data_IF_882834837920
#
_entry.id   IF_882834837920
#
_cell.length_a   1.000
_cell.length_b   1.000
_cell.length_c   1.000
_cell.angle_alpha   90.00
_cell.angle_beta   90.00
_cell.angle_gamma   90.00
#
_symmetry.space_group_name_H-M   'P 1'
#
loop_
_entity.id
_entity.type
_entity.pdbx_description
1 polymer ?
#
# COMPACT_ATOMS: atom_id res chain seq x y z
N UNK A 1 -25.48 20.46 -26.29
CA UNK A 1 -24.94 19.43 -24.95
C UNK A 1 -25.62 17.95 -24.87
N UNK A 2 -24.89 16.96 -24.47
CA UNK A 2 -25.47 15.76 -23.96
C UNK A 2 -25.74 15.85 -22.83
N UNK A 3 -27.02 15.43 -22.57
CA UNK A 3 -26.84 14.91 -20.81
C UNK A 3 -26.31 13.83 -20.23
N UNK A 4 -25.73 13.67 -19.31
CA UNK A 4 -24.96 12.31 -18.74
C UNK A 4 -26.17 11.14 -18.50
N UNK A 5 -25.65 10.09 -18.96
CA UNK A 5 -26.75 8.92 -18.45
C UNK A 5 -26.16 8.03 -16.93
N UNK A 6 -26.87 8.73 -16.06
CA UNK A 6 -26.56 8.18 -14.49
C UNK A 6 -26.71 6.77 -14.13
N UNK A 7 -27.43 5.98 -15.08
CA UNK A 7 -27.50 4.57 -15.49
C UNK A 7 -25.66 4.29 -15.31
N UNK A 8 -25.61 4.72 -16.27
CA UNK A 8 -24.04 3.83 -16.96
C UNK A 8 -23.02 4.20 -16.80
N UNK A 9 -23.13 5.78 -16.42
CA UNK A 9 -21.78 6.88 -15.95
C UNK A 9 -21.46 7.84 -14.60
N UNK A 10 -22.66 6.51 -14.13
CA UNK A 10 -21.95 6.71 -12.86
C UNK A 10 -21.59 6.03 -11.59
N UNK A 11 -22.16 5.59 -10.48
CA UNK A 11 -21.44 4.48 -9.47
C UNK A 11 -21.32 3.43 -10.17
N UNK A 12 -19.93 2.85 -10.12
CA UNK A 12 -19.68 1.62 -10.23
C UNK A 12 -19.08 0.39 -9.18
N UNK A 13 -19.67 -0.35 -9.34
CA UNK A 13 -19.08 -1.58 -8.36
C UNK A 13 -17.94 -2.84 -9.08
N UNK A 14 -17.05 -3.00 -8.70
CA UNK A 14 -15.75 -3.93 -9.29
C UNK A 14 -15.73 -5.01 -8.37
N UNK A 15 -16.36 -6.07 -8.58
CA UNK A 15 -16.84 -7.02 -8.11
C UNK A 15 -15.51 -7.86 -7.73
N UNK A 16 -15.40 -9.26 -6.55
CA UNK A 16 -14.47 -9.53 -6.26
C UNK A 16 -13.53 -10.59 -7.02
N UNK A 17 -14.46 -10.76 -7.89
CA UNK A 17 -14.05 -11.60 -9.12
C UNK A 17 -14.18 -11.55 -10.25
N UNK A 18 -13.42 -9.85 -10.53
CA UNK A 18 -13.40 -9.03 -11.60
C UNK A 18 -12.02 -8.29 -11.35
N UNK A 19 -11.31 -8.72 -10.33
CA UNK A 19 -9.82 -7.80 -9.89
C UNK A 19 -9.00 -8.23 -10.84
N UNK A 20 -8.22 -7.46 -11.42
CA UNK A 20 -7.50 -7.83 -12.46
C UNK A 20 -5.36 -7.64 -11.90
N UNK A 21 -5.16 -9.24 -11.63
CA UNK A 21 -3.45 -9.74 -11.55
C UNK A 21 -3.09 -9.36 -12.50
N UNK A 22 -3.10 -9.07 -13.65
CA UNK A 22 -2.26 -8.71 -15.13
C UNK A 22 -2.01 -7.18 -14.09
N UNK A 23 -1.22 -6.80 -13.42
CA UNK A 23 -0.44 -5.82 -12.74
C UNK A 23 1.24 -5.60 -12.48
N UNK A 24 1.73 -4.61 -12.14
CA UNK A 24 3.41 -5.07 -11.68
C UNK A 24 3.17 -6.00 -10.34
N UNK A 25 3.96 -6.34 -10.23
CA UNK A 25 3.94 -7.63 -9.07
C UNK A 25 5.45 -7.34 -8.34
N UNK A 26 5.47 -7.66 -7.34
CA UNK A 26 6.80 -8.03 -6.91
C UNK A 26 6.56 -9.49 -5.97
N UNK A 27 8.24 -9.93 -6.10
CA UNK A 27 8.34 -11.41 -5.23
C UNK A 27 7.93 -11.80 -3.99
N UNK A 28 7.08 -12.19 -4.22
CA UNK A 28 6.66 -12.64 -2.96
C UNK A 28 5.28 -12.05 -2.30
N UNK A 29 4.70 -11.24 -3.42
CA UNK A 29 3.41 -10.60 -3.02
C UNK A 29 2.42 -10.94 -4.58
N UNK A 30 1.40 -10.77 -4.21
CA UNK A 30 0.42 -10.92 -5.29
C UNK A 30 -0.47 -9.87 -5.34
N UNK A 31 -0.52 -8.68 -6.08
CA UNK A 31 -1.32 -7.34 -6.22
C UNK A 31 -2.80 -8.02 -7.39
N UNK A 32 -3.90 -7.56 -6.52
CA UNK A 32 -4.70 -7.52 -7.68
C UNK A 32 -5.67 -6.00 -7.58
N UNK A 33 -6.04 -5.67 -9.17
CA UNK A 33 -6.02 -4.64 -9.40
C UNK A 33 -7.66 -4.16 -9.36
N UNK A 34 -8.05 -3.60 -9.07
CA UNK A 34 -9.40 -2.93 -8.41
C UNK A 34 -10.31 -1.46 -9.52
N UNK A 35 -9.32 -0.52 -9.01
CA UNK A 35 -9.98 1.30 -9.16
C UNK A 35 -8.90 1.39 -9.83
N UNK A 36 -9.01 1.49 -11.27
CA UNK A 36 -8.02 2.18 -11.73
C UNK A 36 -8.70 2.55 -13.36
N UNK A 37 -8.14 3.28 -13.89
CA UNK A 37 -8.40 4.36 -15.35
C UNK A 37 -8.94 3.34 -16.19
N UNK A 38 -8.37 2.11 -16.36
CA UNK A 38 -8.84 1.14 -17.48
C UNK A 38 -9.72 0.60 -16.97
N UNK A 39 -10.47 -0.17 -15.81
CA UNK A 39 -11.23 -0.45 -15.46
C UNK A 39 -12.71 0.59 -15.30
N UNK A 40 -12.20 1.47 -15.10
CA UNK A 40 -13.62 2.58 -14.17
C UNK A 40 -13.16 3.90 -14.51
N UNK A 41 -12.11 4.23 -15.16
CA UNK A 41 -11.73 5.71 -15.62
C UNK A 41 -11.76 6.52 -14.53
N UNK A 42 -10.96 5.95 -13.76
CA UNK A 42 -10.50 6.63 -12.43
C UNK A 42 -9.20 7.67 -13.04
N UNK A 43 -9.38 8.54 -12.83
CA UNK A 43 -7.88 9.61 -12.86
C UNK A 43 -6.90 9.96 -11.90
N UNK A 44 -7.36 9.96 -10.84
CA UNK A 44 -6.54 10.21 -9.37
C UNK A 44 -6.04 9.07 -8.68
N UNK A 45 -7.24 7.62 -8.21
CA UNK A 45 -7.08 7.04 -7.47
C UNK A 45 -6.76 5.58 -8.00
N UNK A 46 -6.04 5.09 -7.56
CA UNK A 46 -5.29 3.54 -7.69
C UNK A 46 -5.78 2.79 -6.95
N UNK A 47 -6.69 1.49 -6.79
CA UNK A 47 -7.00 0.63 -5.59
C UNK A 47 -6.92 -0.87 -5.84
N UNK A 48 -6.81 -1.36 -5.11
CA UNK A 48 -6.45 -3.23 -5.31
C UNK A 48 -6.34 -3.44 -3.72
N UNK A 49 -5.81 -5.12 -4.07
CA UNK A 49 -5.34 -5.69 -3.01
C UNK A 49 -4.05 -6.16 -3.34
N UNK A 50 -3.71 -6.86 -2.03
CA UNK A 50 -2.18 -7.06 -2.00
C UNK A 50 -2.39 -8.09 -1.18
N UNK A 51 -1.67 -9.37 -1.44
CA UNK A 51 -1.53 -10.46 -0.87
C UNK A 51 0.43 -10.77 -0.60
N UNK A 52 0.39 -10.68 0.66
CA UNK A 52 2.11 -10.86 1.04
C UNK A 52 2.55 -12.07 1.94
N UNK A 53 3.26 -12.50 1.06
CA UNK A 53 3.29 -14.45 1.48
C UNK A 53 3.99 -14.21 2.96
N UNK A 54 4.10 -15.68 3.70
CA UNK A 54 4.85 -15.20 5.21
C UNK A 54 6.41 -15.43 4.39
N UNK A 55 7.24 -13.94 5.89
CA UNK A 55 8.47 -14.02 5.28
C UNK A 55 8.65 -13.02 4.10
N UNK A 56 7.93 -12.86 3.35
CA UNK A 56 8.51 -11.71 2.17
C UNK A 56 8.32 -10.33 2.64
N UNK A 57 9.15 -9.93 1.71
CA UNK A 57 9.10 -8.23 2.47
C UNK A 57 10.45 -7.45 0.61
N UNK A 58 10.30 -6.20 0.51
CA UNK A 58 10.50 -5.79 -0.41
C UNK A 58 12.06 -5.10 0.14
N UNK A 59 12.86 -4.93 -0.41
CA UNK A 59 14.32 -3.61 -0.92
C UNK A 59 13.22 -2.23 -0.64
N UNK A 60 14.57 -1.86 -0.29
CA UNK A 60 13.92 -0.10 -0.19
C UNK A 60 13.43 0.35 -1.24
N UNK A 61 12.59 1.39 -1.13
CA UNK A 61 12.41 2.28 -2.40
C UNK A 61 11.68 3.34 -1.90
N UNK A 62 10.78 4.39 -2.74
CA UNK A 62 9.53 5.37 -2.67
C UNK A 62 8.90 5.17 -3.95
N UNK A 63 8.16 5.89 -3.72
CA UNK A 63 6.99 5.72 -5.08
C UNK A 63 6.74 7.39 -5.52
N UNK A 64 7.91 8.12 -5.76
CA UNK A 64 8.07 9.41 -6.03
C UNK A 64 6.76 10.48 -5.42
N UNK A 65 6.23 11.24 -6.14
CA UNK A 65 5.20 11.81 -5.26
C UNK A 65 4.07 11.29 -5.23
N UNK A 66 3.97 9.58 -5.17
CA UNK A 66 2.46 9.00 -4.87
C UNK A 66 1.85 8.96 -3.06
N UNK A 67 1.23 9.45 -3.24
CA UNK A 67 0.96 8.95 -1.72
C UNK A 67 0.15 7.47 -1.69
N UNK A 68 0.03 6.58 -0.76
CA UNK A 68 -0.42 5.48 -0.33
C UNK A 68 -0.96 5.39 0.81
N UNK A 69 -2.34 4.89 0.97
CA UNK A 69 -3.09 4.05 2.14
C UNK A 69 -3.12 2.60 1.94
N UNK A 70 -2.24 1.97 3.13
CA UNK A 70 -3.15 0.48 3.53
C UNK A 70 -3.51 -0.04 4.08
N UNK A 71 -4.60 -0.47 4.14
CA UNK A 71 -5.15 -0.98 5.01
C UNK A 71 -5.25 -2.81 5.57
N UNK A 72 -4.83 -3.21 6.45
CA UNK A 72 -4.66 -4.15 6.84
C UNK A 72 -5.73 -5.26 7.22
N UNK A 73 -6.13 -6.00 6.72
CA UNK A 73 -7.50 -7.05 6.38
C UNK A 73 -7.56 -8.28 6.79
N UNK A 74 -5.65 -8.90 7.30
CA UNK A 74 -5.83 -10.10 8.15
C UNK A 74 -4.29 -10.53 7.76
N UNK A 75 -3.56 -10.74 8.83
CA UNK A 75 -2.57 -10.68 9.46
C UNK A 75 -1.58 -9.86 10.14
N UNK A 76 -0.19 -9.72 9.49
CA UNK A 76 0.42 -8.69 10.32
C UNK A 76 1.73 -7.69 9.50
N UNK A 77 1.35 -6.36 9.14
CA UNK A 77 2.26 -5.79 8.29
C UNK A 77 3.12 -5.14 9.05
N UNK A 78 4.43 -4.95 8.45
CA UNK A 78 6.09 -4.29 9.29
C UNK A 78 6.35 -3.93 8.43
N UNK A 79 6.50 -2.18 8.34
CA UNK A 79 7.07 -1.14 7.95
C UNK A 79 8.46 -0.45 8.05
N UNK A 80 9.14 -0.38 7.72
CA UNK A 80 10.56 0.25 7.86
C UNK A 80 10.48 1.21 7.02
N UNK A 81 11.33 3.13 7.59
CA UNK A 81 11.46 4.04 6.87
C UNK A 81 12.46 4.62 7.31
N UNK A 82 12.46 5.54 6.68
CA UNK A 82 13.96 6.58 6.75
C UNK A 82 14.92 6.79 6.03
N UNK A 83 16.04 7.58 5.78
CA UNK A 83 17.41 7.29 4.67
C UNK A 83 17.82 6.29 5.28
N UNK A 84 18.06 5.32 6.56
CA UNK A 84 18.91 4.15 6.63
C UNK A 84 17.39 3.33 7.43
N UNK A 85 16.39 3.44 6.63
CA UNK A 85 15.62 2.60 7.50
C UNK A 85 15.34 1.76 9.00
N UNK A 86 15.97 3.60 9.46
CA UNK A 86 16.06 3.61 10.95
C UNK A 86 15.07 3.12 12.00
N UNK A 87 13.58 3.92 11.25
CA UNK A 87 12.47 3.49 12.40
C UNK A 87 11.72 2.51 11.45
N UNK A 88 10.81 1.69 12.49
CA UNK A 88 10.15 0.80 12.21
C UNK A 88 8.59 0.55 13.13
N UNK A 89 7.50 0.57 12.70
CA UNK A 89 5.98 0.21 13.11
C UNK A 89 5.22 -1.14 12.52
N UNK A 90 4.37 -1.58 13.27
CA UNK A 90 3.33 -2.58 12.74
C UNK A 90 2.46 -2.68 12.71
N UNK A 91 1.55 -3.15 12.31
CA UNK A 91 0.13 -2.93 11.80
C UNK A 91 -0.91 -4.41 11.53
N UNK A 92 -2.09 -4.11 12.31
CA UNK A 92 -2.91 -5.02 12.65
C UNK A 92 -3.94 -5.11 11.98
N UNK A 93 -5.14 -6.17 12.17
CA UNK A 93 -6.42 -6.11 11.35
C UNK A 93 -6.79 -5.19 11.25
N UNK A 94 -7.45 -4.20 11.00
CA UNK A 94 -8.23 -2.45 11.24
C UNK A 94 -7.38 -1.54 11.04
N UNK A 95 -5.98 -1.47 10.88
CA UNK A 95 -4.89 -0.63 10.96
C UNK A 95 -4.89 0.07 9.61
N UNK A 96 -4.66 1.24 9.94
CA UNK A 96 -4.40 1.83 8.43
C UNK A 96 -3.07 2.42 8.42
N UNK A 97 -2.18 2.35 7.55
CA UNK A 97 -0.82 2.23 7.22
C UNK A 97 -0.91 3.80 6.09
N UNK A 98 0.13 4.80 6.32
CA UNK A 98 0.01 6.19 5.26
C UNK A 98 1.79 6.27 5.09
N UNK A 99 2.01 6.06 3.68
CA UNK A 99 2.98 6.10 3.41
C UNK A 99 3.28 7.65 2.27
N UNK A 100 3.81 8.45 2.98
CA UNK A 100 4.01 9.62 2.88
C UNK A 100 5.08 9.89 0.99
N UNK A 101 4.77 11.16 0.40
CA UNK A 101 5.09 11.19 -1.41
C UNK A 101 7.18 11.07 -0.61
N UNK A 102 7.82 10.69 -1.25
CA UNK A 102 9.62 10.22 -1.40
C UNK A 102 9.92 9.92 -0.21
N UNK A 103 9.42 9.08 0.67
CA UNK A 103 10.12 8.21 1.64
C UNK A 103 10.63 6.97 1.30
N UNK A 104 11.69 6.88 1.67
CA UNK A 104 12.33 5.25 1.75
C UNK A 104 11.77 4.62 2.36
N UNK A 105 10.85 3.31 2.13
CA UNK A 105 10.31 3.15 3.07
C UNK A 105 10.76 1.12 2.44
N UNK A 106 10.58 0.58 3.70
CA UNK A 106 10.41 -1.17 3.25
C UNK A 106 8.92 -1.48 3.63
N UNK A 107 8.76 -2.69 2.61
CA UNK A 107 7.21 -3.30 3.86
C UNK A 107 7.44 -4.79 3.56
N UNK A 108 6.89 -5.27 4.30
CA UNK A 108 7.24 -7.18 4.77
C UNK A 108 5.91 -7.69 5.63
N UNK A 109 5.87 -8.71 5.87
CA UNK A 109 5.03 -9.57 6.55
C UNK A 109 5.53 -9.95 7.59
N UNK A 110 5.04 -9.16 8.53
CA UNK A 110 5.94 -9.68 9.80
C UNK A 110 6.19 -10.86 10.47
N UNK A 111 5.10 -11.65 10.28
CA UNK A 111 5.01 -13.43 10.47
C UNK A 111 6.24 -14.05 9.02
N UNK A 112 6.23 -15.20 9.89
CA UNK A 112 7.18 -16.31 8.85
C UNK A 112 6.63 -17.19 8.57
N UNK A 113 5.05 -17.19 9.10
CA UNK A 113 4.21 -18.49 8.73
C UNK A 113 2.45 -18.32 8.63
N UNK A 114 1.99 -17.07 8.41
CA UNK A 114 0.95 -16.77 7.83
C UNK A 114 1.20 -15.92 6.81
N UNK A 115 0.31 -15.32 5.85
CA UNK A 115 -0.06 -14.75 4.90
C UNK A 115 -0.59 -13.21 5.57
N UNK A 116 -0.35 -11.68 4.98
CA UNK A 116 -0.94 -10.36 5.23
C UNK A 116 -1.91 -10.38 3.98
N UNK A 117 -2.93 -10.25 4.12
CA UNK A 117 -4.05 -9.30 3.50
C UNK A 117 -3.87 -7.94 3.65
N UNK A 118 -3.81 -7.28 2.39
CA UNK A 118 -3.96 -5.95 2.32
C UNK A 118 -4.98 -5.40 1.15
N UNK A 119 -5.90 -4.22 1.69
CA UNK A 119 -5.78 -3.19 0.45
C UNK A 119 -5.27 -2.31 0.32
N UNK A 120 -4.65 -1.92 -0.92
CA UNK A 120 -3.73 -0.41 -1.04
C UNK A 120 -4.93 0.43 -1.65
N UNK A 121 -4.60 1.90 -1.76
CA UNK A 121 -5.29 2.74 -2.49
C UNK A 121 -4.02 4.07 -2.26
N UNK A 122 -4.02 4.39 -3.66
CA UNK A 122 -2.33 5.09 -4.30
C UNK A 122 -3.27 6.66 -5.28
N UNK A 123 -2.92 7.63 -4.66
CA UNK A 123 -2.93 8.40 -5.31
C UNK A 123 -3.04 9.13 -7.12
N UNK A 124 -2.17 8.39 -6.92
CA UNK A 124 -2.00 8.29 -9.16
C UNK A 124 -2.13 7.06 -9.89
N UNK A 125 -1.95 6.73 -11.03
CA UNK A 125 -2.19 5.48 -11.96
C UNK A 125 -0.91 4.82 -12.01
N UNK A 126 0.07 5.46 -11.85
CA UNK A 126 1.36 5.01 -12.56
C UNK A 126 2.09 4.41 -11.07
N UNK A 127 2.33 3.45 -11.72
CA UNK A 127 3.15 2.61 -10.97
C UNK A 127 4.69 3.03 -10.85
N UNK A 128 4.66 4.07 -9.98
CA UNK A 128 5.76 4.69 -9.91
C UNK A 128 6.85 3.99 -8.31
N UNK A 129 7.95 3.16 -8.64
CA UNK A 129 9.20 2.68 -7.71
C UNK A 129 10.48 2.87 -8.32
N UNK A 130 10.95 3.76 -6.93
CA UNK A 130 12.41 3.98 -7.41
C UNK A 130 13.13 3.50 -6.26
N UNK A 131 13.72 2.32 -6.70
CA UNK A 131 14.85 1.58 -5.61
C UNK A 131 16.14 2.34 -4.99
N UNK A 132 16.48 2.16 -3.81
CA UNK A 132 17.18 2.45 -2.85
C UNK A 132 18.28 1.91 -2.60
N UNK A 133 19.64 2.46 -3.08
CA UNK A 133 20.68 1.44 -2.11
C UNK A 133 20.76 2.33 -0.77
N UNK A 134 20.54 1.69 0.43
CA UNK A 134 20.82 2.94 1.45
C UNK A 134 21.24 1.48 2.67
N UNK A 135 21.73 2.23 3.55
CA UNK A 135 22.19 1.56 4.76
C UNK A 135 20.98 1.31 5.60
N UNK A 136 21.47 0.19 6.59
CA UNK A 136 20.16 0.13 7.44
C UNK A 136 20.15 -0.37 8.60
N UNK A 137 19.72 0.45 9.72
CA UNK A 137 19.84 0.73 10.93
C UNK A 137 19.84 -0.88 11.92
N UNK A 138 20.50 -1.56 12.34
CA UNK A 138 20.14 -2.42 12.72
C UNK A 138 20.44 -2.53 14.71
N UNK A 139 19.25 -3.00 15.24
CA UNK A 139 17.77 -2.84 15.30
C UNK A 139 17.04 -1.32 14.75
N UNK A 140 16.11 -1.57 14.04
CA UNK A 140 15.36 -0.14 14.04
C UNK A 140 14.87 0.08 15.15
N UNK A 141 14.56 1.71 15.22
CA UNK A 141 13.90 2.61 16.50
C UNK A 141 11.95 2.16 16.33
N UNK A 142 11.49 1.16 17.40
CA UNK A 142 9.98 1.49 17.13
C UNK A 142 9.07 2.60 17.15
N UNK A 143 8.53 3.20 16.80
CA UNK A 143 7.45 4.35 16.71
C UNK A 143 6.48 4.21 17.57
N UNK A 144 5.62 4.95 18.05
CA UNK A 144 4.09 4.51 18.08
C UNK A 144 3.58 5.90 17.66
N UNK A 145 2.43 5.51 16.87
CA UNK A 145 1.53 6.77 16.59
C UNK A 145 1.10 7.37 17.12
N UNK A 146 1.15 8.77 17.59
CA UNK A 146 0.23 9.04 18.60
C UNK A 146 -0.64 10.70 17.34
N UNK A 147 -1.91 10.62 17.39
CA UNK A 147 -2.35 11.97 16.58
C UNK A 147 -2.00 13.51 17.15
N UNK A 148 -2.50 14.31 16.42
CA UNK A 148 -2.10 15.72 17.11
C UNK A 148 -3.18 15.90 17.64
N UNK A 149 -4.32 15.20 17.83
CA UNK A 149 -5.53 15.50 18.84
C UNK A 149 -5.67 14.83 19.92
N UNK A 150 -4.75 13.43 20.16
CA UNK A 150 -4.68 12.95 20.91
C UNK A 150 -3.38 12.84 20.91
N UNK A 151 -2.61 13.78 21.77
CA UNK A 151 -0.98 13.35 21.72
C UNK A 151 -0.39 12.78 22.66
N UNK A 152 -0.56 11.67 23.45
CA UNK A 152 -0.25 10.73 24.21
C UNK A 152 0.83 10.27 23.95
N UNK A 153 1.79 10.06 25.28
CA UNK A 153 3.14 9.61 24.69
C UNK A 153 3.71 8.87 25.76
#
# INVERSE_FOLDING_TARGET
MTSTDWKYDGVRVVRANELDGNTPQTPGMERAAAITHAKVGASKIWAGTVHIHAGAKTGAHHHGEIESVIYVVQGRARMRWGDALQFTAEAGPGDFIYVPPFVPHQEMNASGDEGLQCVVVRSGQEPIVVNLDIPTVEPPEEVRWVDDVHPER
#
